data_IF_103400461001
#
_entry.id   IF_103400461001
#
_cell.length_a   1.000
_cell.length_b   1.000
_cell.length_c   1.000
_cell.angle_alpha   90.00
_cell.angle_beta   90.00
_cell.angle_gamma   90.00
#
_symmetry.space_group_name_H-M   'P 1'
#
loop_
_entity.id
_entity.type
_entity.pdbx_description
1 polymer ?
#
# COMPACT_ATOMS: atom_id res chain seq x y z
N UNK A 1 6.22 -13.87 9.97
CA UNK A 1 4.63 -14.12 9.50
C UNK A 1 4.34 -14.29 7.86
N UNK A 2 3.67 -15.49 7.44
CA UNK A 2 3.39 -15.21 6.37
C UNK A 2 1.64 -14.96 6.25
N UNK A 3 1.90 -13.54 5.86
CA UNK A 3 0.47 -13.17 5.58
C UNK A 3 -0.40 -13.27 4.40
N UNK A 4 -1.28 -14.15 4.94
CA UNK A 4 -2.16 -14.10 3.76
C UNK A 4 -2.52 -12.86 3.42
N UNK A 5 -2.57 -12.97 2.02
CA UNK A 5 -3.45 -11.62 1.75
C UNK A 5 -5.08 -11.60 1.77
N UNK A 6 -5.57 -11.28 2.79
CA UNK A 6 -6.95 -11.32 2.88
C UNK A 6 -7.73 -9.67 2.35
N UNK A 7 -7.71 -9.92 1.00
CA UNK A 7 -7.91 -8.76 0.36
C UNK A 7 -9.38 -8.46 0.78
N UNK A 8 -10.21 -8.91 1.62
CA UNK A 8 -11.34 -8.73 1.57
C UNK A 8 -12.06 -8.76 2.96
N UNK A 9 -11.69 -7.65 3.79
CA UNK A 9 -11.70 -7.55 5.81
C UNK A 9 -11.20 -6.15 5.62
N UNK A 10 -11.55 -5.19 5.41
CA UNK A 10 -11.78 -3.77 6.26
C UNK A 10 -12.58 -3.71 7.62
N UNK A 11 -12.38 -2.91 8.16
CA UNK A 11 -12.91 -2.15 9.77
C UNK A 11 -13.34 -0.52 9.47
N UNK A 12 -14.87 0.09 9.94
CA UNK A 12 -14.93 1.03 9.96
C UNK A 12 -14.49 1.31 11.66
N UNK A 13 -13.75 0.42 12.32
CA UNK A 13 -13.13 1.55 13.20
C UNK A 13 -11.59 1.64 12.83
N UNK A 14 -11.16 3.32 12.33
CA UNK A 14 -10.02 3.47 12.25
C UNK A 14 -9.07 3.81 12.49
N UNK A 15 -8.47 3.14 13.80
CA UNK A 15 -8.07 3.54 14.61
C UNK A 15 -7.41 1.55 14.86
N UNK A 16 -5.95 2.04 14.25
CA UNK A 16 -5.24 1.02 14.77
C UNK A 16 -5.04 0.30 16.20
N UNK A 17 -5.42 -0.71 16.66
CA UNK A 17 -5.04 -0.68 18.43
C UNK A 17 -4.98 -2.41 17.90
N UNK A 18 -4.30 -3.31 19.54
CA UNK A 18 -3.63 -4.71 19.56
C UNK A 18 -5.50 -5.08 18.94
N UNK A 19 -6.23 -4.74 19.45
CA UNK A 19 -7.63 -5.70 19.10
C UNK A 19 -7.86 -5.86 17.68
N UNK A 20 -7.41 -4.91 16.97
CA UNK A 20 -7.56 -4.46 15.44
C UNK A 20 -6.78 -5.90 14.87
N UNK A 21 -5.21 -6.19 15.73
CA UNK A 21 -4.74 -7.04 14.94
C UNK A 21 -4.80 -8.37 15.39
N UNK A 22 -5.41 -8.67 16.80
CA UNK A 22 -5.64 -9.50 17.32
C UNK A 22 -6.83 -10.10 16.21
N UNK A 23 -7.83 -9.36 15.95
CA UNK A 23 -8.93 -10.00 14.94
C UNK A 23 -8.64 -9.89 13.16
N UNK A 24 -7.18 -9.99 12.55
CA UNK A 24 -6.66 -10.68 11.74
C UNK A 24 -6.74 -9.39 10.64
N UNK A 25 -7.04 -7.71 11.35
CA UNK A 25 -6.85 -6.78 10.67
C UNK A 25 -5.79 -6.06 10.04
N UNK A 26 -4.38 -6.22 10.95
CA UNK A 26 -3.02 -5.94 10.55
C UNK A 26 -3.07 -5.42 9.45
N UNK A 27 -2.99 -6.35 8.46
CA UNK A 27 -2.49 -6.70 7.07
C UNK A 27 -3.51 -5.43 6.16
N UNK A 28 -5.12 -5.16 6.26
CA UNK A 28 -5.81 -4.30 6.10
C UNK A 28 -5.20 -2.60 6.51
N UNK A 29 -4.71 -2.65 7.82
CA UNK A 29 -4.26 -1.27 8.63
C UNK A 29 -3.02 -0.97 7.95
N UNK A 30 -1.99 -1.92 7.16
CA UNK A 30 -0.79 -1.28 6.74
C UNK A 30 -1.28 -1.31 5.19
N UNK A 31 -1.97 -1.76 4.90
CA UNK A 31 -2.31 -1.97 3.20
C UNK A 31 -2.78 -0.48 2.95
N UNK A 32 -3.79 -0.15 4.12
CA UNK A 32 -4.42 1.29 4.33
C UNK A 32 -3.46 2.41 5.00
N UNK A 33 -2.85 2.35 5.35
CA UNK A 33 -1.68 3.28 5.71
C UNK A 33 -1.55 4.28 5.15
N UNK A 34 -1.95 5.27 5.02
CA UNK A 34 -2.12 6.76 4.78
C UNK A 34 -1.04 6.93 3.96
N UNK A 35 -0.11 7.18 5.07
CA UNK A 35 1.43 8.17 4.21
C UNK A 35 2.46 6.57 3.88
N UNK A 36 1.99 5.44 3.93
CA UNK A 36 2.72 4.94 3.21
C UNK A 36 2.70 4.62 1.98
N UNK A 37 3.75 5.23 0.74
CA UNK A 37 4.11 5.42 -0.36
C UNK A 37 4.93 4.76 -1.40
N UNK A 38 5.75 3.86 -0.68
CA UNK A 38 6.91 2.79 -1.24
C UNK A 38 6.11 1.41 -1.03
N UNK A 39 6.26 0.59 -2.02
CA UNK A 39 6.09 -1.04 -1.45
C UNK A 39 6.90 -2.27 -2.16
N UNK A 40 7.61 -2.84 -1.41
CA UNK A 40 8.58 -4.23 -1.93
C UNK A 40 7.91 -5.12 -1.51
N UNK A 41 7.60 -6.43 -2.79
CA UNK A 41 7.27 -7.83 -2.26
C UNK A 41 8.08 -8.49 -2.66
N UNK A 42 7.75 -9.97 -2.02
CA UNK A 42 8.55 -11.03 -2.22
C UNK A 42 7.32 -12.13 -2.57
N UNK A 43 7.65 -13.27 -2.96
CA UNK A 43 7.27 -14.21 -3.62
C UNK A 43 8.16 -15.81 -3.28
N UNK A 44 7.56 -16.40 -2.77
CA UNK A 44 7.81 -17.59 -2.45
C UNK A 44 7.56 -19.02 -2.21
N UNK A 45 7.75 -20.35 -3.27
CA UNK A 45 6.78 -21.12 -3.19
C UNK A 45 7.24 -21.90 -1.82
N UNK A 46 6.68 -22.51 -0.94
CA UNK A 46 7.05 -23.51 -0.10
C UNK A 46 6.71 -24.71 -0.50
N UNK A 47 7.30 -25.84 0.91
CA UNK A 47 7.32 -27.41 0.51
C UNK A 47 6.29 -28.25 0.45
N UNK A 48 5.04 -27.27 0.73
CA UNK A 48 3.61 -28.17 0.43
C UNK A 48 2.89 -27.81 -0.87
N UNK A 49 3.82 -26.88 -1.99
CA UNK A 49 3.31 -26.20 -2.61
C UNK A 49 2.10 -25.12 -2.61
N UNK A 50 2.39 -24.64 -1.51
CA UNK A 50 1.92 -23.31 -1.27
C UNK A 50 2.88 -22.16 -1.60
N UNK A 51 2.06 -20.76 -2.08
CA UNK A 51 3.05 -19.67 -2.23
C UNK A 51 2.58 -18.35 -1.39
N UNK A 52 3.77 -18.55 -0.81
CA UNK A 52 3.59 -16.81 0.04
C UNK A 52 4.23 -15.68 -0.37
N UNK A 53 3.61 -14.77 -0.05
CA UNK A 53 3.71 -13.24 -0.76
C UNK A 53 3.85 -12.24 0.70
N UNK A 54 5.13 -12.14 0.93
CA UNK A 54 5.43 -11.37 1.67
C UNK A 54 5.39 -9.46 1.37
N UNK A 55 4.93 -8.58 1.78
CA UNK A 55 4.84 -7.17 1.28
C UNK A 55 5.52 -6.22 2.59
N UNK A 56 6.95 -5.55 2.30
CA UNK A 56 6.91 -4.48 2.82
C UNK A 56 6.64 -3.62 2.96
N UNK A 57 6.30 -1.68 3.46
CA UNK A 57 5.97 -0.51 2.99
C UNK A 57 6.95 0.04 3.67
N UNK A 58 7.19 1.67 3.13
CA UNK A 58 7.66 2.89 3.58
C UNK A 58 7.49 3.59 3.33
N UNK A 59 6.79 4.59 4.20
CA UNK A 59 6.82 4.71 5.54
C UNK A 59 6.32 3.40 5.97
N UNK A 60 6.58 2.60 6.87
CA UNK A 60 6.19 1.65 7.97
C UNK A 60 5.17 2.05 8.66
N UNK A 61 3.84 1.20 8.77
CA UNK A 61 2.37 1.84 9.47
C UNK A 61 2.51 1.36 10.66
N UNK A 62 1.26 0.52 11.27
CA UNK A 62 0.02 -0.12 12.31
C UNK A 62 1.15 0.78 13.81
N UNK A 63 1.52 2.00 13.64
CA UNK A 63 1.29 2.28 14.69
C UNK A 63 0.14 2.42 15.56
N UNK A 64 0.37 2.07 16.90
CA UNK A 64 -0.38 1.67 17.75
C UNK A 64 -1.25 2.64 18.55
N UNK A 65 -2.53 2.77 18.42
CA UNK A 65 -3.43 4.11 18.64
C UNK A 65 -3.18 5.38 17.78
N UNK A 66 -2.95 4.82 16.80
CA UNK A 66 -3.19 5.46 15.34
C UNK A 66 -4.27 5.68 14.61
N UNK A 67 -4.52 6.62 13.98
CA UNK A 67 -5.51 6.30 12.81
C UNK A 67 -4.53 5.95 11.35
N UNK A 68 -5.35 4.92 10.84
CA UNK A 68 -4.63 4.03 9.91
C UNK A 68 -4.64 5.26 8.62
N UNK A 69 -5.77 6.41 8.59
CA UNK A 69 -5.58 7.22 7.73
C UNK A 69 -6.68 8.17 8.29
N UNK A 70 -6.95 9.52 7.14
CA UNK A 70 -7.73 10.47 7.68
C UNK A 70 -9.00 10.40 7.34
N UNK A 71 -10.58 10.55 8.34
CA UNK A 71 -11.25 10.30 7.94
C UNK A 71 -11.79 11.56 6.99
N UNK A 72 -12.34 11.41 5.91
CA UNK A 72 -12.78 12.82 4.78
C UNK A 72 -13.28 12.05 3.19
N UNK A 73 -13.91 13.07 2.83
CA UNK A 73 -13.68 13.16 1.21
C UNK A 73 -12.36 12.95 0.57
N UNK A 74 -12.01 11.56 -0.32
CA UNK A 74 -11.18 11.61 -1.42
C UNK A 74 -10.75 12.43 -1.95
N UNK A 75 -9.38 13.31 -2.33
CA UNK A 75 -8.82 13.87 -3.47
C UNK A 75 -10.09 14.08 -4.48
N UNK A 76 -10.15 15.46 -5.13
CA UNK A 76 -10.65 15.67 -6.47
C UNK A 76 -9.80 17.10 -7.38
N UNK A 77 -9.06 17.54 -6.53
CA UNK A 77 -7.85 18.54 -6.72
C UNK A 77 -6.68 18.25 -6.61
N UNK A 78 -5.67 18.75 -7.06
CA UNK A 78 -4.38 18.13 -6.28
C UNK A 78 -3.48 19.26 -4.77
N UNK A 79 -4.79 20.20 -4.48
CA UNK A 79 -4.93 20.99 -3.01
C UNK A 79 -5.07 19.83 -2.03
N UNK A 80 -6.19 19.07 -2.24
CA UNK A 80 -6.26 17.97 -1.55
C UNK A 80 -5.82 17.51 -0.68
N UNK A 81 -4.95 16.94 -1.61
CA UNK A 81 -3.70 16.45 -1.31
C UNK A 81 -2.53 16.41 0.18
N UNK A 82 -2.96 18.14 0.30
CA UNK A 82 -1.88 18.81 1.30
C UNK A 82 -0.52 18.16 1.35
N UNK A 83 -0.15 18.06 0.25
CA UNK A 83 1.41 17.95 0.59
C UNK A 83 2.24 18.61 -0.86
N UNK A 84 3.39 19.09 -1.11
CA UNK A 84 4.08 19.74 -1.67
C UNK A 84 4.42 19.16 -3.08
N UNK A 85 3.76 19.66 -3.98
CA UNK A 85 4.50 18.77 -5.71
C UNK A 85 3.54 17.50 -5.93
N UNK A 86 2.68 17.17 -5.04
CA UNK A 86 1.55 16.27 -4.43
C UNK A 86 0.53 16.51 -6.03
N UNK A 87 -0.15 15.14 -6.62
CA UNK A 87 -1.29 15.37 -7.82
C UNK A 87 -1.92 14.41 -6.85
N UNK A 88 -3.68 14.82 -7.44
CA UNK A 88 -4.42 13.78 -6.99
C UNK A 88 -4.84 13.08 -8.49
N UNK A 89 -4.83 11.76 -8.43
CA UNK A 89 -5.32 11.22 -9.16
C UNK A 89 -6.87 10.42 -9.00
N UNK A 90 -7.76 11.65 -9.83
CA UNK A 90 -9.25 11.95 -9.14
C UNK A 90 -10.09 10.43 -9.81
N UNK A 91 -9.93 9.87 -10.60
CA UNK A 91 -10.45 8.20 -10.90
C UNK A 91 -10.39 7.39 -9.71
N UNK A 92 -8.89 7.28 -9.09
CA UNK A 92 -8.27 6.66 -8.34
C UNK A 92 -9.01 6.78 -6.88
N UNK A 93 -9.39 7.95 -6.88
CA UNK A 93 -9.07 9.00 -5.59
C UNK A 93 -7.75 8.85 -4.49
N UNK A 94 -6.77 8.67 -5.22
CA UNK A 94 -5.22 8.71 -4.60
C UNK A 94 -4.19 9.90 -4.80
N UNK A 95 -3.93 9.97 -3.78
CA UNK A 95 -2.99 11.31 -4.03
C UNK A 95 -1.33 10.46 -4.53
N UNK A 96 -0.82 11.29 -5.24
CA UNK A 96 0.57 10.44 -5.97
C UNK A 96 1.91 11.82 -5.53
N UNK A 97 2.73 11.35 -4.10
CA UNK A 97 3.52 12.32 -4.32
C UNK A 97 4.62 12.50 -5.45
N UNK A 98 5.54 13.64 -5.23
CA UNK A 98 6.51 13.68 -6.10
C UNK A 98 7.35 13.06 -6.15
N UNK A 99 7.71 12.09 -7.23
CA UNK A 99 8.81 10.79 -7.42
C UNK A 99 10.31 11.99 -7.27
N UNK A 100 10.92 11.19 -5.67
CA UNK A 100 12.32 11.58 -6.10
C UNK A 100 12.91 11.10 -7.22
N UNK A 101 13.29 11.31 -8.13
CA UNK A 101 14.37 10.93 -9.10
C UNK A 101 15.57 11.51 -8.50
N UNK A 102 16.27 10.33 -8.30
CA UNK A 102 17.53 10.56 -7.65
C UNK A 102 18.21 11.30 -8.86
N UNK A 103 18.48 12.62 -8.58
CA UNK A 103 19.48 13.35 -9.60
C UNK A 103 20.60 12.26 -9.74
N UNK A 104 21.05 12.38 -11.48
CA UNK A 104 22.40 10.99 -11.49
C UNK A 104 23.31 11.35 -10.49
N UNK A 105 23.55 10.38 -9.75
CA UNK A 105 24.37 10.59 -8.87
C UNK A 105 25.82 9.44 -10.13
N UNK A 106 26.63 9.33 -9.98
CA UNK A 106 27.41 8.69 -11.30
C UNK A 106 27.86 7.97 -9.80
N UNK A 107 27.32 7.65 -9.06
CA UNK A 107 28.01 6.24 -7.98
C UNK A 107 27.64 4.73 -9.00
N UNK A 108 28.73 4.04 -9.39
CA UNK A 108 28.21 2.91 -9.70
C UNK A 108 27.98 2.00 -8.23
N UNK A 109 26.99 2.00 -8.14
CA UNK A 109 25.91 1.48 -7.22
C UNK A 109 25.90 0.18 -8.17
N UNK A 110 26.36 -1.06 -7.95
CA UNK A 110 26.53 -2.47 -7.86
C UNK A 110 24.77 -2.81 -8.09
N UNK A 111 24.36 -2.67 -8.79
CA UNK A 111 22.65 -2.69 -8.82
C UNK A 111 22.81 -3.99 -8.49
N UNK A 112 22.23 -4.75 -7.03
CA UNK A 112 22.42 -6.05 -6.38
C UNK A 112 20.53 -6.69 -7.47
N UNK A 113 20.76 -6.85 -8.72
CA UNK A 113 19.65 -7.74 -9.53
C UNK A 113 19.21 -8.80 -8.77
N UNK A 114 18.23 -8.30 -7.47
CA UNK A 114 18.03 -9.82 -7.04
C UNK A 114 17.54 -10.58 -8.40
N UNK A 115 18.55 -11.86 -8.23
CA UNK A 115 18.08 -13.27 -8.85
C UNK A 115 16.39 -13.22 -9.13
N UNK A 116 15.98 -13.65 -10.87
CA UNK A 116 15.05 -13.62 -10.90
C UNK A 116 14.36 -14.82 -10.78
N UNK A 117 15.01 -15.72 -10.68
CA UNK A 117 14.43 -17.03 -10.65
C UNK A 117 13.51 -17.47 -9.80
N UNK A 118 13.02 -16.83 -8.81
CA UNK A 118 12.69 -17.24 -7.57
C UNK A 118 11.20 -16.68 -7.79
N UNK A 119 10.50 -16.97 -8.69
CA UNK A 119 9.13 -16.22 -9.16
C UNK A 119 8.61 -15.39 -9.38
N UNK A 120 9.29 -14.15 -8.38
CA UNK A 120 9.21 -12.88 -8.55
C UNK A 120 9.64 -11.74 -9.76
N UNK A 121 8.57 -12.06 -11.30
CA UNK A 121 8.80 -11.53 -12.57
C UNK A 121 8.36 -9.71 -12.41
N UNK A 122 8.34 -9.10 -13.13
CA UNK A 122 8.32 -7.65 -13.22
C UNK A 122 6.47 -7.66 -13.17
N UNK A 123 5.88 -8.35 -13.82
CA UNK A 123 4.35 -8.65 -14.31
C UNK A 123 4.22 -9.00 -12.80
N UNK A 124 4.63 -9.74 -12.18
CA UNK A 124 3.98 -10.10 -10.57
C UNK A 124 4.15 -8.50 -9.81
N UNK A 125 5.77 -8.16 -10.20
CA UNK A 125 5.74 -7.04 -9.08
C UNK A 125 4.47 -5.72 -9.15
N UNK A 126 4.08 -5.98 -10.71
CA UNK A 126 3.39 -4.73 -11.11
C UNK A 126 1.57 -5.42 -10.45
N UNK A 127 1.31 -6.36 -10.92
CA UNK A 127 0.25 -7.00 -10.20
C UNK A 127 0.19 -6.40 -9.19
N UNK A 128 1.01 -7.43 -7.95
CA UNK A 128 1.14 -6.49 -6.28
C UNK A 128 1.47 -4.91 -6.48
N UNK A 129 1.72 -4.05 -6.53
CA UNK A 129 1.78 -2.99 -6.77
C UNK A 129 -0.29 -2.37 -7.22
N UNK A 130 -0.34 -2.74 -8.67
CA UNK A 130 -2.00 -2.42 -8.86
C UNK A 130 -2.73 -2.75 -8.08
N UNK A 131 -2.67 -3.95 -7.35
CA UNK A 131 -3.56 -4.89 -6.52
C UNK A 131 -3.96 -3.94 -5.32
N UNK A 132 -2.70 -3.79 -4.83
CA UNK A 132 -2.81 -2.86 -3.31
C UNK A 132 -3.51 -1.62 -3.55
N UNK A 133 -3.22 -0.51 -5.08
CA UNK A 133 -3.18 0.59 -5.06
C UNK A 133 -5.08 0.86 -5.74
N UNK A 134 -5.62 -0.58 -5.75
CA UNK A 134 -6.65 -0.74 -6.03
C UNK A 134 -7.62 -0.81 -5.09
N UNK A 135 -7.08 -1.68 -4.14
CA UNK A 135 -7.59 -1.60 -2.96
C UNK A 135 -7.58 -0.71 -2.14
N UNK A 136 -6.36 0.47 -1.87
CA UNK A 136 -6.48 1.71 -1.15
C UNK A 136 -7.65 2.92 -1.88
N UNK A 137 -7.89 2.80 -3.30
CA UNK A 137 -8.69 3.47 -4.10
C UNK A 137 -10.20 2.51 -3.41
N UNK A 138 -10.44 1.86 -2.87
CA UNK A 138 -12.04 1.38 -3.07
C UNK A 138 -12.14 1.96 -1.71
N UNK A 139 -11.11 1.66 -0.55
CA UNK A 139 -10.91 2.29 0.86
C UNK A 139 -11.22 3.89 0.79
N UNK A 140 -10.53 4.60 0.06
CA UNK A 140 -10.38 5.86 0.20
C UNK A 140 -12.01 6.50 -0.66
N UNK A 141 -12.76 5.86 -1.78
CA UNK A 141 -13.88 5.94 -1.86
C UNK A 141 -14.84 5.53 -0.94
N UNK A 142 -14.99 4.89 -0.27
CA UNK A 142 -15.42 4.14 0.83
C UNK A 142 -16.61 3.13 0.39
N UNK A 143 -15.67 2.68 -0.42
CA UNK A 143 -16.31 0.99 -1.21
C UNK A 143 -15.48 -0.24 -0.61
N UNK A 144 -15.11 -0.07 0.09
CA UNK A 144 -14.36 -1.30 0.69
C UNK A 144 -15.26 -1.78 1.61
N UNK A 145 -15.63 -2.93 1.69
CA UNK A 145 -16.42 -3.81 2.64
C UNK A 145 -15.99 -4.56 3.98
N UNK A 146 -16.68 -3.68 5.00
CA UNK A 146 -16.15 -4.67 6.37
C UNK A 146 -16.67 -5.99 6.33
N UNK A 147 -15.73 -6.52 6.90
CA UNK A 147 -16.48 -8.00 7.63
C UNK A 147 -17.64 -8.12 7.98
N UNK A 148 -17.95 -7.27 9.13
CA UNK A 148 -19.48 -6.99 9.71
C UNK A 148 -20.22 -6.62 9.29
N UNK A 149 -20.40 -6.01 8.08
CA UNK A 149 -20.95 -5.27 7.20
C UNK A 149 -20.97 -4.07 7.20
N UNK A 150 -21.53 -3.63 6.10
CA UNK A 150 -21.49 -1.82 5.88
C UNK A 150 -19.75 -1.73 5.11
N UNK A 151 -19.08 -0.37 5.43
CA UNK A 151 -18.03 0.03 4.05
C UNK A 151 -17.00 0.86 5.32
N UNK A 152 -16.30 0.58 4.91
CA UNK A 152 -14.54 1.38 5.38
C UNK A 152 -14.89 2.95 5.39
N UNK A 153 -14.96 4.01 5.89
CA UNK A 153 -14.78 5.04 5.93
C UNK A 153 -13.82 5.53 5.13
N UNK A 154 -14.42 6.57 4.00
CA UNK A 154 -13.72 7.79 3.47
C UNK A 154 -12.41 7.84 3.70
N UNK A 155 -11.38 7.76 2.94
CA UNK A 155 -10.20 8.02 3.57
C UNK A 155 -9.68 9.52 2.60
N UNK A 156 -9.13 10.75 3.60
CA UNK A 156 -8.73 11.75 2.62
C UNK A 156 -7.34 11.55 2.73
N UNK A 157 -6.54 12.06 1.23
CA UNK A 157 -5.40 11.89 1.11
C UNK A 157 -4.59 10.88 0.84
N UNK A 158 -5.34 9.26 0.92
CA UNK A 158 -4.52 8.65 0.82
C UNK A 158 -3.52 8.42 -0.23
N UNK A 159 -2.49 7.38 0.08
CA UNK A 159 -1.23 8.11 -0.98
C UNK A 159 -1.03 6.83 -1.98
N UNK A 160 -0.59 7.20 -3.18
CA UNK A 160 -0.63 6.16 -3.82
C UNK A 160 0.69 5.36 -4.03
N UNK A 161 0.92 3.75 -3.91
CA UNK A 161 2.02 3.41 -3.77
C UNK A 161 2.88 3.24 -4.72
N UNK A 162 3.98 3.44 -4.52
CA UNK A 162 5.08 2.76 -6.24
C UNK A 162 6.03 1.77 -5.84
N UNK A 163 6.37 0.96 -6.32
CA UNK A 163 7.68 0.36 -6.06
C UNK A 163 8.91 0.77 -5.29
N UNK A 164 9.50 -0.14 -4.63
CA UNK A 164 10.70 0.33 -4.33
C UNK A 164 12.14 0.53 -4.78
N UNK A 165 11.85 0.42 -6.19
CA UNK A 165 13.00 -0.21 -6.68
C UNK A 165 13.25 1.31 -7.92
N UNK A 166 14.63 2.08 -7.75
CA UNK A 166 15.05 2.63 -8.14
C UNK A 166 15.54 2.56 -9.64
N UNK A 167 14.79 1.53 -10.58
CA UNK A 167 14.59 1.28 -11.30
C UNK A 167 13.61 2.45 -12.13
N UNK A 168 13.91 3.49 -13.04
CA UNK A 168 13.33 4.31 -14.20
C UNK A 168 12.42 3.49 -14.92
N UNK A 169 10.84 4.35 -15.03
CA UNK A 169 10.48 3.87 -16.34
C UNK A 169 10.74 3.94 -17.23
#
# INVERSE_FOLDING_TARGET
>A
MVQRIVYDRCTSNNVFTPQLYQQGLGEYAQLAWQSSNKIGCAVTTCSNSYTAVACEYNPGGDAVFTTIYDIGDPCTTDEDCQCAGCVCSKDEALCIPPSTKLTEINISAEFIVCPSDNGMTDEVRWMLVNTHNKLRTQTAQGKAKNAFGGFAPKAARMLKVERHDNSLS
#
